data_IF_396848237098
#
_entry.id   IF_396848237098
#
_cell.length_a   1.000
_cell.length_b   1.000
_cell.length_c   1.000
_cell.angle_alpha   90.00
_cell.angle_beta   90.00
_cell.angle_gamma   90.00
#
_symmetry.space_group_name_H-M   'P 1'
#
loop_
_entity.id
_entity.type
_entity.pdbx_description
1 polymer ?
#
# COMPACT_ATOMS: atom_id res chain seq x y z
N UNK A 1 6.99 -0.82 -23.25
CA UNK A 1 6.01 -2.55 -23.20
C UNK A 1 6.46 -3.63 -22.48
N UNK A 2 6.95 -3.25 -20.90
CA UNK A 2 7.25 -4.25 -20.39
C UNK A 2 6.88 -4.30 -18.59
N UNK A 3 5.63 -4.05 -18.28
CA UNK A 3 5.21 -4.26 -17.10
C UNK A 3 4.53 -5.13 -16.19
N UNK A 4 4.46 -5.88 -16.73
CA UNK A 4 3.51 -7.24 -16.31
C UNK A 4 4.02 -8.53 -15.60
N UNK A 5 5.35 -8.27 -14.92
CA UNK A 5 6.01 -9.20 -14.36
C UNK A 5 6.64 -7.93 -13.19
N UNK A 6 6.01 -7.63 -12.58
CA UNK A 6 6.48 -6.93 -10.79
C UNK A 6 6.93 -8.04 -10.34
N UNK A 7 8.71 -8.22 -10.42
CA UNK A 7 9.40 -9.08 -9.40
C UNK A 7 8.86 -9.35 -8.49
N UNK A 8 8.39 -10.33 -7.64
CA UNK A 8 7.95 -11.12 -6.90
C UNK A 8 8.75 -10.47 -5.40
N UNK A 9 9.98 -9.89 -6.00
CA UNK A 9 10.79 -9.05 -4.64
C UNK A 9 10.34 -7.62 -4.35
N UNK A 10 9.65 -7.22 -4.89
CA UNK A 10 8.94 -5.79 -5.07
C UNK A 10 7.93 -6.02 -4.53
N UNK A 11 7.03 -7.03 -4.80
CA UNK A 11 5.76 -7.69 -4.11
C UNK A 11 6.58 -7.65 -2.39
N UNK A 12 7.09 -8.22 -2.45
CA UNK A 12 7.36 -8.23 -1.13
C UNK A 12 8.36 -6.95 -0.31
N UNK A 13 8.97 -6.51 -0.96
CA UNK A 13 8.96 -5.20 -0.41
C UNK A 13 7.95 -4.51 -0.29
N UNK A 14 6.97 -4.27 -1.22
CA UNK A 14 6.04 -3.00 -0.27
C UNK A 14 5.53 -3.83 0.64
N UNK A 15 4.92 -5.42 0.69
CA UNK A 15 3.89 -5.53 1.94
C UNK A 15 4.93 -5.47 2.83
N UNK A 16 5.95 -5.19 2.57
CA UNK A 16 7.42 -4.87 4.37
C UNK A 16 6.97 -3.96 4.63
N UNK A 17 6.88 -2.43 3.74
CA UNK A 17 6.83 -1.11 3.67
C UNK A 17 5.45 -1.19 4.22
N UNK A 18 4.37 -1.43 4.20
CA UNK A 18 2.97 -1.51 4.49
C UNK A 18 3.00 -2.08 5.92
N UNK A 19 3.01 -3.43 5.82
CA UNK A 19 3.41 -3.53 7.20
C UNK A 19 4.20 -2.97 8.51
N UNK A 20 5.40 -2.07 7.95
CA UNK A 20 6.16 -1.92 8.79
C UNK A 20 5.07 -0.30 9.11
N UNK A 21 4.30 0.46 8.08
CA UNK A 21 3.18 1.61 8.26
C UNK A 21 2.15 1.47 9.30
N UNK A 22 1.57 -0.27 8.97
CA UNK A 22 0.69 -0.18 9.83
C UNK A 22 0.78 -0.83 11.07
N UNK A 23 2.45 -1.35 11.69
CA UNK A 23 2.63 -1.50 13.15
C UNK A 23 2.70 0.19 13.66
N UNK A 24 3.16 1.03 12.80
CA UNK A 24 3.66 2.35 13.44
C UNK A 24 2.65 3.37 13.35
N UNK A 25 1.67 3.08 12.65
CA UNK A 25 0.50 4.11 12.53
C UNK A 25 -0.80 3.32 12.97
N UNK A 26 -1.02 2.10 13.14
CA UNK A 26 -1.90 1.46 12.75
C UNK A 26 -3.40 1.04 11.42
N UNK A 27 -4.68 1.73 11.76
CA UNK A 27 -5.57 1.80 10.93
C UNK A 27 -5.16 3.36 9.98
N UNK A 28 -4.74 4.35 10.45
CA UNK A 28 -4.13 5.69 9.75
C UNK A 28 -3.30 5.34 8.97
N UNK A 29 -2.50 4.34 9.00
CA UNK A 29 -1.45 3.86 7.66
C UNK A 29 -1.94 4.22 6.50
N UNK A 30 -3.22 3.97 5.99
CA UNK A 30 -3.63 3.64 5.00
C UNK A 30 -3.86 4.98 4.49
N UNK A 31 -4.63 6.12 5.31
CA UNK A 31 -4.74 7.73 5.03
C UNK A 31 -3.42 8.31 5.08
N UNK A 32 -2.17 7.84 5.78
CA UNK A 32 -1.17 8.54 5.76
C UNK A 32 -0.30 8.28 3.94
N UNK A 33 -0.71 7.09 3.41
CA UNK A 33 -0.29 6.03 2.78
C UNK A 33 -0.98 7.18 1.55
N UNK A 34 -2.03 7.39 1.67
CA UNK A 34 -2.94 7.63 0.36
C UNK A 34 -2.99 9.69 0.21
N UNK A 35 -2.21 9.94 1.46
CA UNK A 35 -1.86 11.64 1.94
C UNK A 35 -0.56 11.73 1.02
N UNK A 36 0.25 11.41 1.28
CA UNK A 36 1.52 10.80 0.51
C UNK A 36 1.58 10.81 -0.91
N UNK A 37 0.66 9.95 -1.33
CA UNK A 37 0.13 10.01 -2.60
C UNK A 37 -0.23 11.25 -3.92
N UNK A 38 -0.89 11.93 -2.85
CA UNK A 38 -1.48 13.27 -3.40
C UNK A 38 -0.91 14.46 -3.34
N UNK A 39 0.72 14.14 -2.26
CA UNK A 39 1.47 15.20 -2.09
C UNK A 39 2.37 15.46 -3.22
N UNK A 40 2.18 17.15 -3.81
CA UNK A 40 2.37 17.63 -5.00
C UNK A 40 4.13 17.76 -4.85
N UNK A 41 4.54 17.72 -3.78
CA UNK A 41 6.29 18.23 -3.74
C UNK A 41 6.97 16.95 -4.16
N UNK A 42 6.23 15.84 -3.95
CA UNK A 42 6.74 14.10 -4.53
C UNK A 42 6.81 14.06 -5.87
N UNK A 43 8.05 13.42 -6.61
CA UNK A 43 8.60 13.43 -8.09
C UNK A 43 7.51 12.27 -8.31
N UNK A 44 7.01 12.57 -9.52
CA UNK A 44 5.98 11.63 -10.26
C UNK A 44 6.07 9.77 -10.13
N UNK A 45 7.30 9.95 -9.96
CA UNK A 45 7.70 8.14 -9.58
C UNK A 45 7.33 7.97 -8.09
N UNK A 46 7.35 8.80 -7.22
CA UNK A 46 7.12 8.78 -5.76
C UNK A 46 5.55 8.77 -5.76
N UNK A 47 5.31 9.40 -6.17
CA UNK A 47 3.48 9.51 -5.96
C UNK A 47 3.00 8.24 -6.66
N UNK A 48 3.52 7.53 -7.79
CA UNK A 48 3.02 6.28 -8.35
C UNK A 48 3.52 5.38 -7.48
N UNK A 49 4.70 5.05 -7.02
CA UNK A 49 4.95 4.35 -5.74
C UNK A 49 4.16 4.41 -4.17
N UNK A 50 3.83 5.78 -3.82
CA UNK A 50 2.77 6.00 -2.38
C UNK A 50 1.16 5.64 -2.72
N UNK A 51 1.32 5.59 -4.14
CA UNK A 51 -0.26 4.80 -4.70
C UNK A 51 -0.35 4.02 -5.32
N UNK A 52 0.90 3.17 -5.60
CA UNK A 52 0.36 1.56 -5.40
C UNK A 52 0.73 1.30 -4.07
N UNK A 53 1.02 1.77 -3.01
CA UNK A 53 1.20 1.07 -1.33
C UNK A 53 0.00 1.06 -0.89
N UNK A 54 -0.60 2.48 -0.71
CA UNK A 54 -1.88 2.91 -0.37
C UNK A 54 -3.14 1.63 -0.51
N UNK A 55 -3.18 1.84 -2.52
CA UNK A 55 -4.12 0.67 -3.11
C UNK A 55 -3.76 -0.88 -2.58
N UNK A 56 -2.19 -1.43 -2.61
CA UNK A 56 -2.23 -2.41 -1.82
C UNK A 56 -2.89 -2.82 -0.21
N UNK A 57 -2.71 -1.60 0.74
CA UNK A 57 -2.81 -1.38 2.31
C UNK A 57 -4.41 -1.26 1.87
N UNK A 58 -5.15 -0.84 1.22
CA UNK A 58 -6.84 -1.18 1.38
C UNK A 58 -6.98 -2.52 0.76
N UNK A 59 -6.48 -3.18 -0.22
CA UNK A 59 -6.84 -4.71 -0.27
C UNK A 59 -6.75 -5.49 0.53
N UNK A 60 -5.39 -5.05 1.46
CA UNK A 60 -4.87 -5.93 2.40
C UNK A 60 -5.97 -5.91 3.70
N UNK A 61 -6.84 -4.97 3.74
CA UNK A 61 -7.81 -4.48 5.33
C UNK A 61 -9.02 -5.18 4.36
N UNK A 62 -9.43 -4.57 3.14
CA UNK A 62 -10.66 -5.49 2.73
C UNK A 62 -10.81 -6.61 3.11
N UNK A 63 -9.41 -7.45 2.89
CA UNK A 63 -9.47 -9.11 2.76
C UNK A 63 -9.47 -9.45 4.21
N UNK A 64 -8.75 -8.48 5.42
CA UNK A 64 -9.06 -9.04 6.59
C UNK A 64 -10.47 -8.85 7.38
N UNK A 65 -11.08 -7.76 6.96
CA UNK A 65 -12.46 -7.35 6.88
C UNK A 65 -13.75 -8.82 6.35
N UNK A 66 -12.85 -9.27 5.64
CA UNK A 66 -13.96 -10.71 5.19
C UNK A 66 -13.66 -11.89 5.85
N UNK A 67 -12.49 -11.94 7.14
CA UNK A 67 -12.24 -12.92 7.66
C UNK A 67 -12.80 -12.50 9.38
N UNK A 68 -14.51 -11.65 9.19
CA UNK A 68 -15.26 -11.16 10.55
C UNK A 68 -16.28 -11.33 10.00
N UNK A 69 -17.10 -12.16 9.21
CA UNK A 69 -18.44 -12.23 8.77
C UNK A 69 -18.32 -13.54 7.68
N UNK A 70 -18.46 -14.11 8.22
CA UNK A 70 -18.41 -15.66 8.34
C UNK A 70 -18.86 -16.74 8.74
N UNK A 71 -19.81 -16.97 8.84
CA UNK A 71 -20.16 -18.25 10.16
C UNK A 71 -19.55 -18.39 11.16
#
# INVERSE_FOLDING_TARGET
MFDFFESDYRRAKDAREIKSYFARYGEQAIDILAERASDRDLCSRDRRHWRRLARKARRRQGKSGTRLSAG
#
